data_IF_540836577392
#
_entry.id   IF_540836577392
#
_cell.length_a   1.000
_cell.length_b   1.000
_cell.length_c   1.000
_cell.angle_alpha   90.00
_cell.angle_beta   90.00
_cell.angle_gamma   90.00
#
_symmetry.space_group_name_H-M   'P 1'
#
loop_
_entity.id
_entity.type
_entity.pdbx_description
1 polymer ?
#
# COMPACT_ATOMS: atom_id res chain seq x y z
N UNK A 1 27.23 -44.03 -32.52
CA UNK A 1 25.68 -43.48 -32.39
C UNK A 1 25.21 -42.68 -32.08
N UNK A 2 25.07 -41.52 -32.26
CA UNK A 2 24.26 -40.81 -32.08
C UNK A 2 22.44 -40.58 -31.74
N UNK A 3 22.01 -40.25 -30.56
CA UNK A 3 20.73 -40.82 -30.18
C UNK A 3 19.66 -39.74 -30.89
N UNK A 4 18.74 -40.03 -31.50
CA UNK A 4 17.60 -39.15 -32.01
C UNK A 4 17.24 -38.14 -31.49
N UNK A 5 17.07 -37.89 -30.06
CA UNK A 5 17.01 -37.31 -29.16
C UNK A 5 17.43 -36.08 -29.67
N UNK A 6 19.13 -36.47 -29.59
CA UNK A 6 20.09 -35.00 -29.73
C UNK A 6 20.18 -34.46 -30.68
N UNK A 7 19.58 -35.10 -31.59
CA UNK A 7 19.44 -34.35 -33.10
C UNK A 7 18.08 -33.47 -33.19
N UNK A 8 16.95 -34.08 -32.55
CA UNK A 8 16.04 -33.15 -32.52
C UNK A 8 16.38 -32.31 -31.28
N UNK A 9 17.07 -32.36 -30.46
CA UNK A 9 17.47 -31.16 -29.30
C UNK A 9 18.55 -29.74 -30.26
N UNK A 10 19.27 -30.77 -31.33
CA UNK A 10 20.17 -29.91 -31.75
C UNK A 10 19.17 -28.87 -33.31
N UNK A 11 18.20 -29.07 -33.97
CA UNK A 11 17.13 -28.72 -34.37
C UNK A 11 16.45 -27.96 -33.88
N UNK A 12 15.90 -27.70 -32.58
CA UNK A 12 15.07 -27.46 -31.80
C UNK A 12 15.57 -25.57 -31.96
N UNK A 13 14.60 -24.65 -32.97
CA UNK A 13 15.03 -23.11 -33.18
C UNK A 13 14.74 -23.06 -31.31
N UNK A 14 16.48 -22.30 -31.36
CA UNK A 14 17.04 -21.68 -30.20
C UNK A 14 16.50 -20.43 -30.34
N UNK A 15 15.06 -20.03 -29.90
CA UNK A 15 14.95 -18.64 -29.97
C UNK A 15 15.72 -17.97 -29.53
N UNK A 16 16.64 -16.78 -30.40
CA UNK A 16 17.51 -15.91 -29.82
C UNK A 16 17.22 -15.01 -29.73
N UNK A 17 16.22 -14.98 -28.56
CA UNK A 17 15.91 -14.05 -27.42
C UNK A 17 16.66 -13.37 -26.76
N UNK A 18 18.28 -13.26 -26.50
CA UNK A 18 19.03 -13.16 -26.03
C UNK A 18 20.02 -11.90 -26.99
N UNK A 19 19.07 -11.56 -28.24
CA UNK A 19 19.20 -10.60 -29.46
C UNK A 19 18.45 -9.33 -28.69
N UNK A 20 17.22 -9.56 -27.77
CA UNK A 20 15.97 -8.91 -27.72
C UNK A 20 16.55 -7.40 -26.58
N UNK A 21 17.42 -8.53 -25.55
CA UNK A 21 18.04 -7.87 -24.11
C UNK A 21 19.74 -7.12 -25.23
N UNK A 22 20.13 -7.33 -25.88
CA UNK A 22 21.33 -6.80 -26.15
C UNK A 22 21.90 -5.95 -26.87
N UNK A 23 20.86 -5.38 -28.11
CA UNK A 23 20.98 -3.90 -28.81
C UNK A 23 20.07 -3.04 -28.96
N UNK A 24 20.27 -1.84 -29.48
CA UNK A 24 19.86 -0.71 -28.76
C UNK A 24 18.98 -0.25 -27.91
N UNK A 25 19.60 1.00 -27.23
CA UNK A 25 19.10 1.62 -26.23
C UNK A 25 17.05 1.93 -26.80
N UNK A 26 16.33 1.29 -25.88
CA UNK A 26 14.97 1.54 -26.57
C UNK A 26 14.44 2.54 -26.48
N UNK A 27 13.61 3.27 -27.62
CA UNK A 27 13.01 4.03 -27.99
C UNK A 27 12.45 5.07 -27.14
N UNK A 28 12.34 6.22 -26.86
CA UNK A 28 12.10 6.81 -25.53
C UNK A 28 10.66 6.75 -24.96
N UNK A 29 9.77 6.42 -26.22
CA UNK A 29 8.44 5.69 -26.54
C UNK A 29 8.55 4.44 -25.33
N UNK A 30 8.95 3.51 -25.83
CA UNK A 30 9.28 2.20 -25.00
C UNK A 30 10.03 1.60 -23.69
N UNK A 31 11.16 3.20 -23.56
CA UNK A 31 11.70 3.39 -22.22
C UNK A 31 10.31 3.98 -20.95
N UNK A 32 9.55 4.70 -21.37
CA UNK A 32 8.59 5.48 -20.61
C UNK A 32 7.10 4.35 -20.43
N UNK A 33 7.15 3.86 -21.58
CA UNK A 33 6.24 2.82 -20.98
C UNK A 33 6.66 1.90 -19.81
N UNK A 34 7.73 1.61 -20.21
CA UNK A 34 8.52 0.60 -19.06
C UNK A 34 8.03 0.95 -17.40
N UNK A 35 8.59 2.38 -17.60
CA UNK A 35 8.82 3.08 -16.62
C UNK A 35 7.48 3.13 -16.21
N UNK A 36 6.40 4.03 -16.64
CA UNK A 36 5.38 3.94 -16.12
C UNK A 36 4.75 2.47 -15.79
N UNK A 37 4.45 1.12 -16.72
CA UNK A 37 3.88 0.53 -16.58
C UNK A 37 4.78 -0.10 -14.59
N UNK A 38 6.33 -0.45 -14.77
CA UNK A 38 7.26 -0.37 -13.26
C UNK A 38 6.74 0.62 -11.99
N UNK A 39 6.28 1.62 -12.66
CA UNK A 39 5.70 2.88 -11.57
C UNK A 39 4.40 2.61 -10.85
N UNK A 40 3.62 1.85 -12.12
CA UNK A 40 2.36 1.18 -11.75
C UNK A 40 2.35 0.12 -10.93
N UNK A 41 2.97 -0.84 -11.21
CA UNK A 41 3.06 -2.16 -10.41
C UNK A 41 3.68 -1.66 -8.65
N UNK A 42 4.53 -0.50 -8.79
CA UNK A 42 4.73 -0.25 -7.58
C UNK A 42 4.01 0.21 -6.58
N UNK A 43 2.86 1.53 -7.74
CA UNK A 43 2.31 1.64 -7.01
C UNK A 43 1.48 0.94 -6.19
N UNK A 44 1.04 -0.11 -6.85
CA UNK A 44 -0.39 -0.99 -6.66
C UNK A 44 0.20 -1.82 -5.18
N UNK A 45 1.21 -2.32 -5.69
CA UNK A 45 2.06 -3.45 -4.57
C UNK A 45 1.91 -2.24 -3.17
N UNK A 46 2.58 -1.08 -3.51
CA UNK A 46 2.52 -0.21 -2.10
C UNK A 46 1.18 0.22 -1.48
N UNK A 47 0.20 -0.35 -2.32
CA UNK A 47 -1.08 0.19 -1.87
C UNK A 47 -1.50 -0.97 -1.00
N UNK A 48 -1.24 -1.69 -1.81
CA UNK A 48 -1.94 -3.26 -0.78
C UNK A 48 -0.84 -3.71 0.07
N UNK A 49 0.04 -2.90 0.50
CA UNK A 49 0.94 -3.50 1.58
C UNK A 49 0.92 -2.40 2.43
N UNK A 50 -0.40 -1.35 2.61
CA UNK A 50 -0.45 -0.39 2.98
C UNK A 50 -2.22 -0.44 3.92
N UNK A 51 -2.53 -1.00 2.96
CA UNK A 51 -3.87 -2.09 2.68
C UNK A 51 -4.12 -2.76 3.91
N UNK A 52 -3.07 -3.95 3.66
CA UNK A 52 -2.89 -4.64 4.85
C UNK A 52 -2.44 -4.64 6.13
N UNK A 53 -1.15 -3.06 6.19
CA UNK A 53 -0.41 -2.90 7.36
C UNK A 53 -1.50 -1.92 8.40
N UNK A 54 -2.53 -1.58 7.56
CA UNK A 54 -3.62 -0.76 8.32
C UNK A 54 -4.52 -1.88 9.14
N UNK A 55 -5.30 -2.87 8.22
CA UNK A 55 -6.25 -3.49 8.72
C UNK A 55 -5.31 -4.72 9.86
N UNK A 56 -4.04 -4.58 9.46
CA UNK A 56 -3.19 -5.80 10.54
C UNK A 56 -3.31 -5.04 12.27
N UNK A 57 -3.69 -3.94 12.42
CA UNK A 57 -3.10 -2.84 13.52
C UNK A 57 -4.37 -2.76 13.96
N UNK A 58 -5.67 -3.70 14.10
CA UNK A 58 -6.65 -4.34 15.26
C UNK A 58 -8.00 -3.37 14.94
N UNK A 59 -8.95 -4.28 15.20
CA UNK A 59 -10.00 -4.06 14.01
C UNK A 59 -10.16 -3.86 12.92
N UNK A 60 -10.07 -5.42 12.35
CA UNK A 60 -11.22 -5.67 11.46
C UNK A 60 -12.25 -4.91 11.31
N UNK A 61 -12.90 -3.72 10.51
CA UNK A 61 -13.86 -3.19 10.78
C UNK A 61 -13.45 -1.69 10.38
N UNK A 62 -12.41 -0.98 11.20
CA UNK A 62 -12.11 0.40 11.41
C UNK A 62 -12.54 1.19 9.98
N UNK A 63 -12.48 1.07 8.53
CA UNK A 63 -12.15 0.88 7.83
C UNK A 63 -13.17 0.35 6.40
N UNK A 64 -13.85 -0.36 6.92
CA UNK A 64 -14.91 -1.39 6.84
C UNK A 64 -16.29 -0.01 6.85
N UNK A 65 -16.77 0.57 5.94
CA UNK A 65 -18.32 1.33 6.46
C UNK A 65 -19.28 0.66 7.29
N UNK A 66 -19.67 1.02 7.78
CA UNK A 66 -21.01 1.01 9.08
C UNK A 66 -21.62 0.06 8.20
N UNK A 67 -22.47 0.74 7.08
CA UNK A 67 -23.13 0.76 5.95
C UNK A 67 -22.99 -0.64 5.51
N UNK A 68 -22.06 -1.20 5.50
CA UNK A 68 -21.34 -2.86 4.75
C UNK A 68 -22.04 -3.43 5.86
N UNK A 69 -21.76 -3.41 7.08
CA UNK A 69 -22.19 -4.54 8.26
C UNK A 69 -24.16 -4.44 8.30
N UNK A 70 -24.48 -3.34 7.82
CA UNK A 70 -25.76 -2.86 7.96
C UNK A 70 -26.69 -3.48 6.69
N UNK A 71 -26.08 -4.00 5.85
CA UNK A 71 -26.75 -4.19 4.34
C UNK A 71 -27.19 -5.66 4.36
N UNK A 72 -28.54 -6.03 3.90
CA UNK A 72 -28.91 -7.39 3.78
C UNK A 72 -28.23 -7.90 2.17
N UNK A 73 -26.91 -7.48 1.81
CA UNK A 73 -26.53 -7.95 0.78
C UNK A 73 -26.95 -7.49 -0.44
N UNK A 74 -27.57 -6.34 -0.75
CA UNK A 74 -28.06 -6.22 -2.22
C UNK A 74 -26.62 -5.95 -2.68
N UNK A 75 -27.07 -5.83 -3.80
CA UNK A 75 -26.05 -6.07 -5.66
C UNK A 75 -24.87 -4.52 -5.74
N UNK A 76 -25.79 -3.87 -4.96
CA UNK A 76 -25.25 -2.32 -4.74
C UNK A 76 -24.05 -2.16 -3.81
N UNK A 77 -24.62 -2.77 -3.06
CA UNK A 77 -23.82 -2.53 -1.68
C UNK A 77 -22.48 -3.21 -1.74
N UNK A 78 -22.23 -3.87 -2.40
CA UNK A 78 -21.05 -4.84 -2.67
C UNK A 78 -20.54 -4.03 -3.89
N UNK A 79 -21.02 -3.44 -5.30
CA UNK A 79 -20.18 -2.42 -5.56
C UNK A 79 -19.56 -1.47 -5.16
N UNK A 80 -20.25 -0.45 -4.20
CA UNK A 80 -19.90 0.12 -3.11
C UNK A 80 -18.38 -0.37 -2.54
N UNK A 81 -18.61 -0.86 -2.22
CA UNK A 81 -17.45 -1.82 -1.53
C UNK A 81 -16.16 -1.80 -2.32
N UNK A 82 -16.35 -2.52 -3.66
CA UNK A 82 -15.41 -2.73 -4.57
C UNK A 82 -15.35 -1.27 -4.96
N UNK A 83 -16.07 -0.59 -5.30
CA UNK A 83 -15.63 1.03 -5.47
C UNK A 83 -14.79 1.30 -4.47
N UNK A 84 -15.16 1.27 -3.23
CA UNK A 84 -14.21 2.06 -2.09
C UNK A 84 -12.85 1.42 -1.95
N UNK A 85 -12.57 -0.08 -1.75
CA UNK A 85 -11.32 -0.51 -2.08
C UNK A 85 -10.83 -0.19 -3.17
N UNK A 86 -11.17 0.16 -4.00
CA UNK A 86 -10.26 0.58 -5.46
C UNK A 86 -10.09 2.18 -5.02
N UNK A 87 -11.22 3.07 -3.99
CA UNK A 87 -10.21 4.60 -4.13
C UNK A 87 -9.55 4.05 -2.91
N UNK A 88 -9.46 3.58 -1.86
CA UNK A 88 -8.41 3.11 -0.56
C UNK A 88 -7.05 2.71 -1.84
N UNK A 89 -6.95 1.71 -2.60
CA UNK A 89 -5.85 1.25 -3.12
C UNK A 89 -4.84 2.43 -4.03
N UNK A 90 -6.08 3.44 -4.57
CA UNK A 90 -5.42 4.36 -5.55
C UNK A 90 -5.23 5.59 -4.24
N UNK A 91 -5.57 5.97 -3.62
CA UNK A 91 -5.36 7.20 -2.79
C UNK A 91 -4.83 7.10 -1.69
N UNK A 92 -4.43 5.35 -0.96
CA UNK A 92 -3.05 5.25 -0.20
C UNK A 92 -2.44 6.63 0.26
N UNK A 93 -1.80 7.34 -0.39
CA UNK A 93 -0.69 8.17 0.05
C UNK A 93 -1.27 9.55 0.79
N UNK A 94 -2.69 9.46 0.55
CA UNK A 94 -3.54 10.94 0.76
C UNK A 94 -4.06 10.21 2.44
N UNK A 95 -4.29 8.92 2.18
CA UNK A 95 -4.40 8.22 3.64
C UNK A 95 -3.21 7.86 4.36
N UNK A 96 -2.11 7.60 3.98
CA UNK A 96 -0.68 8.67 4.80
C UNK A 96 -0.64 9.16 5.75
N UNK A 97 -0.95 10.53 4.83
CA UNK A 97 -0.93 11.78 5.01
C UNK A 97 -1.54 12.17 6.18
N UNK A 98 -2.66 11.28 6.60
CA UNK A 98 -3.92 11.54 7.30
C UNK A 98 -3.61 10.94 8.64
N UNK A 99 -2.98 9.62 8.75
CA UNK A 99 -2.39 8.74 9.63
C UNK A 99 -1.08 9.62 10.62
N UNK A 100 -0.08 9.84 9.82
CA UNK A 100 0.88 10.92 10.24
C UNK A 100 0.36 12.04 10.94
N UNK A 101 -0.21 12.84 10.14
CA UNK A 101 -1.03 13.83 11.18
C UNK A 101 -1.56 13.03 11.98
N UNK A 102 -2.33 12.43 12.77
CA UNK A 102 -3.07 11.91 13.59
C UNK A 102 -1.98 11.36 14.51
N UNK A 103 -0.69 10.58 14.18
CA UNK A 103 0.10 9.72 15.33
C UNK A 103 1.11 11.15 15.61
N UNK A 104 1.03 12.59 15.00
CA UNK A 104 2.52 13.55 15.29
C UNK A 104 1.14 14.25 16.48
N UNK A 105 -0.07 14.37 16.22
CA UNK A 105 -1.35 15.04 16.89
C UNK A 105 -1.32 14.09 17.90
N UNK A 106 -1.82 13.07 18.15
CA UNK A 106 -1.85 12.14 19.37
C UNK A 106 -0.40 12.51 20.45
N UNK A 107 0.70 12.22 19.74
CA UNK A 107 2.02 12.14 20.22
C UNK A 107 2.55 14.16 21.01
N UNK A 108 1.90 14.95 20.48
CA UNK A 108 1.54 16.44 20.69
C UNK A 108 0.99 16.57 22.22
N UNK A 109 -0.66 15.69 21.67
CA UNK A 109 -1.50 15.44 22.84
C UNK A 109 -0.92 14.80 24.21
N UNK A 110 -0.26 14.10 24.07
CA UNK A 110 0.00 13.02 25.44
C UNK A 110 1.05 13.68 25.87
N UNK A 111 1.93 14.64 25.38
CA UNK A 111 2.69 15.50 25.67
C UNK A 111 2.34 16.82 26.60
N UNK A 112 1.49 17.61 25.88
CA UNK A 112 0.80 18.59 26.66
C UNK A 112 0.08 18.27 27.51
N UNK A 113 -0.55 16.76 27.96
CA UNK A 113 -1.42 16.36 28.73
C UNK A 113 -0.67 15.83 30.32
N UNK A 114 0.65 15.66 30.04
CA UNK A 114 1.81 15.24 30.69
C UNK A 114 2.39 16.56 31.24
N UNK A 115 2.93 17.34 30.82
CA UNK A 115 3.37 18.92 31.13
C UNK A 115 2.23 19.17 31.98
N UNK A 116 0.87 19.49 31.60
CA UNK A 116 -0.30 19.95 31.97
C UNK A 116 -0.63 19.31 33.91
N UNK A 117 -0.87 17.77 33.43
CA UNK A 117 -0.61 17.08 34.69
C UNK A 117 0.35 17.51 35.90
N UNK A 118 1.86 17.38 35.38
CA UNK A 118 2.78 17.94 36.22
C UNK A 118 2.47 18.95 36.84
N UNK A 119 1.89 20.34 36.22
CA UNK A 119 1.87 21.73 36.77
C UNK A 119 0.47 21.63 37.70
N UNK A 120 -0.23 20.45 37.51
CA UNK A 120 -1.49 21.07 38.40
C UNK A 120 -0.45 20.33 39.98
N UNK A 121 0.16 19.54 39.48
CA UNK A 121 0.66 18.83 41.19
C UNK A 121 1.56 19.60 41.63
N UNK A 122 2.41 20.18 40.75
CA UNK A 122 3.18 21.11 41.82
C UNK A 122 2.77 22.53 41.98
N UNK A 123 1.67 23.03 41.81
CA UNK A 123 0.52 23.85 42.39
C UNK A 123 0.25 23.55 43.45
N UNK A 124 -0.73 22.53 43.71
CA UNK A 124 -0.99 21.67 45.16
C UNK A 124 0.00 21.67 46.05
N UNK A 125 1.30 21.33 45.47
CA UNK A 125 2.60 21.29 46.50
C UNK A 125 2.72 22.44 47.07
N UNK A 126 2.38 23.47 46.75
CA UNK A 126 2.65 24.76 47.30
C UNK A 126 1.97 25.88 47.84
N UNK A 127 0.60 25.32 48.01
CA UNK A 127 -0.29 25.68 48.97
C UNK A 127 -0.51 25.34 50.10
N UNK A 128 0.33 23.82 50.28
CA UNK A 128 0.14 23.11 51.64
C UNK A 128 1.87 23.05 52.54
N UNK A 129 2.78 24.26 52.35
CA UNK A 129 3.19 24.67 53.15
C UNK A 129 3.37 26.00 53.67
#
# INVERSE_FOLDING_TARGET
>A
MMSPFIEALALMPRDTNDSVLNTSSPSPRSTLKIVAATWASGWMVFGVITVVCINSQGRAGRWVPEWYLDSEGSRWDKLAVAGWWICVLLFWPVIWIGCLVKMIGRGIGKGVKRLRGKKSEGDKGTELV
#
